data_IF_616623890648
#
_entry.id   IF_616623890648
#
_cell.length_a   1.000
_cell.length_b   1.000
_cell.length_c   1.000
_cell.angle_alpha   90.00
_cell.angle_beta   90.00
_cell.angle_gamma   90.00
#
_symmetry.space_group_name_H-M   'P 1'
#
loop_
_entity.id
_entity.type
_entity.pdbx_description
1 polymer ?
#
# COMPACT_ATOMS: atom_id res chain seq x y z
N UNK A 1 7.94 16.26 5.43
CA UNK A 1 6.66 15.24 5.72
C UNK A 1 5.69 16.92 5.11
N UNK A 2 5.71 17.68 5.92
CA UNK A 2 4.90 19.22 5.75
C UNK A 2 4.67 19.44 4.57
N UNK A 3 5.51 19.86 3.39
CA UNK A 3 5.70 20.17 1.98
C UNK A 3 4.69 19.35 1.22
N UNK A 4 5.00 17.84 1.24
CA UNK A 4 3.96 16.75 0.76
C UNK A 4 2.37 16.72 1.07
N UNK A 5 2.45 17.12 2.56
CA UNK A 5 1.16 17.77 3.10
C UNK A 5 0.28 18.64 2.58
N UNK A 6 1.17 19.57 2.47
CA UNK A 6 0.54 21.04 1.51
C UNK A 6 0.53 21.06 0.38
N UNK A 7 1.47 20.46 -0.58
CA UNK A 7 1.42 19.90 -1.45
C UNK A 7 -0.10 19.40 -2.24
N UNK A 8 -0.65 17.85 -1.43
CA UNK A 8 -1.70 17.31 -1.83
C UNK A 8 -3.12 17.83 -1.00
N UNK A 9 -3.12 18.98 -0.22
CA UNK A 9 -3.70 19.89 0.34
C UNK A 9 -4.30 21.14 -0.86
N UNK A 10 -3.40 21.36 -1.29
CA UNK A 10 -3.31 22.47 -2.41
C UNK A 10 -3.28 23.30 -1.65
N UNK A 11 -2.81 23.67 -0.23
CA UNK A 11 -2.61 24.68 1.07
C UNK A 11 -1.44 24.60 2.12
N UNK A 12 -0.60 25.42 2.19
CA UNK A 12 0.37 25.45 3.39
C UNK A 12 -0.06 24.95 4.73
N UNK A 13 0.65 23.83 5.39
CA UNK A 13 0.56 23.80 6.34
C UNK A 13 1.15 24.76 7.49
N UNK A 14 0.15 25.26 8.32
CA UNK A 14 0.70 26.10 9.05
C UNK A 14 1.07 25.56 10.52
N UNK A 15 2.45 26.05 10.65
CA UNK A 15 3.10 25.70 11.67
C UNK A 15 3.66 26.59 12.38
N UNK A 16 3.76 25.99 13.97
CA UNK A 16 3.79 26.68 15.06
C UNK A 16 5.09 26.17 16.01
N UNK A 17 5.51 26.82 16.40
CA UNK A 17 6.82 26.43 17.92
C UNK A 17 6.46 25.48 18.84
N UNK A 18 7.00 24.31 18.99
CA UNK A 18 6.62 23.49 20.14
C UNK A 18 7.10 24.18 21.64
N UNK A 19 6.36 23.52 22.46
CA UNK A 19 6.71 24.31 23.35
C UNK A 19 7.98 24.17 24.35
N UNK A 20 8.08 22.95 24.66
CA UNK A 20 9.19 22.48 25.66
C UNK A 20 10.81 22.09 24.53
N UNK A 21 10.24 21.58 22.98
CA UNK A 21 11.37 21.05 22.07
C UNK A 21 11.55 21.90 21.00
N UNK A 22 12.94 22.29 20.87
CA UNK A 22 13.00 23.61 19.08
C UNK A 22 12.52 22.46 17.77
N UNK A 23 11.16 22.29 17.60
CA UNK A 23 10.78 21.98 16.77
C UNK A 23 9.36 22.85 16.60
N UNK A 24 9.06 22.28 14.89
CA UNK A 24 7.51 23.70 14.91
C UNK A 24 6.86 22.07 14.51
N UNK A 25 5.61 22.40 14.53
CA UNK A 25 4.37 21.48 15.03
C UNK A 25 3.22 22.33 14.14
N UNK A 26 2.41 21.35 13.92
CA UNK A 26 1.19 21.75 13.23
C UNK A 26 -0.10 22.43 13.90
N UNK A 27 -0.15 23.71 13.66
CA UNK A 27 -0.69 24.53 14.23
C UNK A 27 -2.35 24.49 14.69
N UNK A 28 -2.43 23.73 13.81
CA UNK A 28 -3.98 23.05 14.25
C UNK A 28 -4.51 21.84 14.32
N UNK A 29 -3.16 20.74 14.64
CA UNK A 29 -3.55 19.71 15.68
C UNK A 29 -4.12 19.44 16.36
N UNK A 30 -4.92 18.17 16.49
CA UNK A 30 -5.80 17.98 18.34
C UNK A 30 -5.08 17.93 19.12
N UNK A 31 -3.88 16.89 19.04
CA UNK A 31 -3.08 16.91 20.48
C UNK A 31 -1.25 17.02 20.04
N UNK A 32 -0.71 17.36 20.41
CA UNK A 32 0.81 17.29 20.66
C UNK A 32 1.62 16.94 21.72
N UNK A 33 2.38 15.54 21.36
CA UNK A 33 3.14 14.97 22.41
C UNK A 33 4.17 15.50 21.94
N UNK A 34 5.28 16.20 23.23
CA UNK A 34 6.70 16.41 23.26
C UNK A 34 7.01 15.70 23.88
N UNK A 35 8.72 15.35 23.21
CA UNK A 35 9.39 14.37 24.35
C UNK A 35 10.66 14.01 23.98
N UNK A 36 11.12 13.12 24.08
CA UNK A 36 12.71 12.59 23.74
C UNK A 36 13.16 11.00 23.76
N UNK A 37 13.15 10.34 23.11
CA UNK A 37 13.74 9.28 22.74
C UNK A 37 15.58 8.83 23.49
N UNK A 38 16.02 8.33 24.42
CA UNK A 38 16.82 7.58 24.89
C UNK A 38 17.41 7.06 24.04
N UNK A 39 18.92 7.23 23.19
CA UNK A 39 19.38 6.37 22.12
C UNK A 39 19.74 4.94 23.06
N UNK A 40 19.28 3.96 23.01
CA UNK A 40 19.79 2.08 23.47
C UNK A 40 18.91 1.87 24.06
N UNK A 41 17.80 3.12 24.91
CA UNK A 41 16.63 2.46 26.13
C UNK A 41 15.67 1.70 24.99
N UNK A 42 15.35 0.47 25.72
CA UNK A 42 14.56 -0.37 24.83
C UNK A 42 13.88 -0.86 26.14
N UNK A 43 12.65 -1.39 25.80
CA UNK A 43 11.25 -2.27 26.66
C UNK A 43 10.74 -2.56 25.66
N UNK A 44 10.24 -3.66 26.31
CA UNK A 44 9.44 -4.94 25.62
C UNK A 44 8.56 -4.93 25.58
N UNK A 45 7.62 -4.61 24.22
CA UNK A 45 6.46 -4.28 24.16
C UNK A 45 5.77 -5.73 23.30
N UNK A 46 4.37 -5.75 23.59
CA UNK A 46 3.36 -6.87 23.00
C UNK A 46 3.47 -7.85 24.06
N UNK A 47 2.69 -9.16 23.09
CA UNK A 47 1.88 -9.19 21.91
C UNK A 47 0.47 -8.48 22.46
N UNK A 48 0.37 -7.82 21.12
CA UNK A 48 -1.15 -6.99 20.85
C UNK A 48 -1.63 -7.81 19.51
N UNK A 49 -2.62 -7.71 19.32
CA UNK A 49 -3.97 -8.05 18.25
C UNK A 49 -3.96 -6.52 17.01
N UNK A 50 -3.11 -7.21 16.07
CA UNK A 50 -3.13 -6.33 14.77
C UNK A 50 -4.21 -6.41 13.34
N UNK A 51 -3.89 -5.74 12.47
CA UNK A 51 -4.42 -5.66 11.17
C UNK A 51 -4.57 -6.90 10.80
N UNK A 52 -3.15 -7.73 10.59
CA UNK A 52 -3.01 -9.13 9.93
C UNK A 52 -4.16 -10.04 10.38
N UNK A 53 -4.81 -9.63 11.37
CA UNK A 53 -5.72 -10.61 12.14
C UNK A 53 -5.03 -11.33 12.72
N UNK A 54 -3.46 -11.79 13.38
CA UNK A 54 -2.59 -12.26 13.98
C UNK A 54 -2.33 -11.34 15.07
N UNK A 55 -1.57 -12.24 16.42
CA UNK A 55 -1.19 -11.12 17.67
C UNK A 55 0.22 -10.51 17.05
N UNK A 56 0.92 -9.55 17.50
CA UNK A 56 2.41 -9.31 16.95
C UNK A 56 2.96 -10.69 18.18
N UNK A 57 4.59 -10.41 17.96
CA UNK A 57 5.43 -11.05 18.68
C UNK A 57 5.89 -10.15 19.80
N UNK A 58 6.07 -10.31 20.50
CA UNK A 58 7.06 -9.74 22.12
C UNK A 58 8.14 -9.15 20.84
N UNK A 59 8.35 -7.63 21.01
CA UNK A 59 9.92 -7.40 20.73
C UNK A 59 10.24 -5.86 21.46
N UNK A 60 11.60 -5.89 21.36
CA UNK A 60 12.12 -4.71 22.13
C UNK A 60 12.04 -3.68 21.56
N UNK A 61 11.40 -2.06 21.65
CA UNK A 61 11.37 -1.47 21.13
C UNK A 61 11.68 0.32 22.04
N UNK A 62 12.37 1.08 21.23
CA UNK A 62 12.57 2.51 22.01
C UNK A 62 11.27 3.32 22.85
N UNK A 63 11.66 4.03 23.51
CA UNK A 63 11.31 4.31 24.69
C UNK A 63 10.80 5.82 24.30
N UNK A 64 9.67 6.41 24.09
CA UNK A 64 9.50 7.88 23.99
C UNK A 64 8.98 8.29 25.43
N UNK A 65 9.59 9.27 26.36
CA UNK A 65 9.76 9.94 26.95
C UNK A 65 8.42 11.04 26.99
N UNK A 66 7.39 11.31 27.10
CA UNK A 66 6.60 12.61 26.85
C UNK A 66 7.02 13.21 28.42
N UNK A 67 7.23 14.74 28.03
CA UNK A 67 7.73 15.74 28.71
C UNK A 67 6.39 16.98 28.59
N UNK A 68 5.63 16.80 27.76
CA UNK A 68 4.74 18.23 27.70
C UNK A 68 3.49 17.66 26.71
N UNK A 69 1.99 17.75 26.96
CA UNK A 69 1.28 17.65 26.14
C UNK A 69 0.78 18.87 25.87
N UNK A 70 -0.22 19.21 24.57
CA UNK A 70 -0.58 20.25 24.48
C UNK A 70 -1.71 19.72 23.58
N UNK A 71 -3.32 20.43 23.68
CA UNK A 71 -4.18 20.15 22.67
C UNK A 71 -4.58 21.32 22.48
N UNK A 72 -5.78 21.19 21.47
CA UNK A 72 -6.92 22.47 20.99
C UNK A 72 -7.89 22.23 22.38
N UNK A 73 -8.53 23.25 22.16
CA UNK A 73 -9.84 23.82 23.78
C UNK A 73 -10.54 22.31 23.34
N UNK A 74 -11.23 22.02 22.93
CA UNK A 74 -12.01 21.18 22.54
C UNK A 74 -11.59 20.12 21.25
N UNK A 75 -10.50 19.11 21.91
CA UNK A 75 -9.96 18.24 21.28
C UNK A 75 -10.51 17.01 20.63
N UNK A 76 -10.63 16.65 19.60
CA UNK A 76 -11.12 15.32 19.09
C UNK A 76 -10.00 14.32 19.10
N UNK A 77 -9.62 12.94 19.81
CA UNK A 77 -9.08 12.15 19.48
C UNK A 77 -9.54 10.70 19.18
N UNK A 78 -8.52 10.65 17.42
CA UNK A 78 -9.02 9.41 17.07
C UNK A 78 -9.03 8.23 16.89
N UNK A 79 -9.58 7.41 17.53
CA UNK A 79 -9.57 6.44 18.19
C UNK A 79 -10.05 5.24 17.16
N UNK A 80 -9.40 3.81 17.05
CA UNK A 80 -9.40 2.83 16.03
C UNK A 80 -9.86 1.76 16.69
N UNK A 81 -10.53 0.23 15.63
CA UNK A 81 -9.92 -0.74 16.63
C UNK A 81 -9.82 -1.67 15.32
N UNK A 82 -7.97 -2.26 15.79
CA UNK A 82 -7.70 -2.79 15.32
C UNK A 82 -8.15 -4.29 15.27
N UNK A 83 -7.70 -4.65 13.60
CA UNK A 83 -7.98 -6.74 14.10
C UNK A 83 -8.22 -7.49 12.88
N UNK A 84 -8.39 -8.41 12.35
CA UNK A 84 -8.79 -8.71 11.38
C UNK A 84 -9.86 -7.94 10.41
N UNK A 85 -9.36 -7.98 8.91
CA UNK A 85 -10.03 -7.56 8.29
C UNK A 85 -11.60 -7.54 7.99
N UNK A 86 -12.16 -6.89 7.46
CA UNK A 86 -12.64 -5.25 7.55
C UNK A 86 -12.34 -4.20 8.67
N UNK A 87 -11.16 -3.90 9.23
CA UNK A 87 -11.35 -3.00 9.97
C UNK A 87 -10.81 -1.61 9.79
N UNK A 88 -9.77 -0.67 10.71
CA UNK A 88 -9.32 0.54 10.47
C UNK A 88 -8.52 0.59 8.72
N UNK A 89 -7.54 -0.49 8.71
CA UNK A 89 -6.88 -0.29 8.12
C UNK A 89 -7.38 -0.30 6.81
N UNK A 90 -8.70 -0.95 6.81
CA UNK A 90 -9.26 -1.41 5.03
C UNK A 90 -9.52 0.48 4.58
N UNK A 91 -10.05 0.97 5.65
CA UNK A 91 -10.47 2.44 5.18
C UNK A 91 -9.02 3.69 5.19
N UNK A 92 -7.69 3.22 5.41
CA UNK A 92 -6.57 3.98 5.81
C UNK A 92 -5.83 3.30 4.94
N UNK A 93 -5.93 2.27 4.43
CA UNK A 93 -5.27 1.89 3.24
C UNK A 93 -5.92 2.34 1.69
N UNK A 94 -7.22 2.42 2.08
CA UNK A 94 -8.16 3.30 0.94
C UNK A 94 -7.87 4.56 0.87
N UNK A 95 -7.56 5.37 1.71
CA UNK A 95 -7.07 6.71 1.97
C UNK A 95 -5.71 6.72 0.94
N UNK A 96 -4.81 5.39 1.50
CA UNK A 96 -3.14 5.77 1.08
C UNK A 96 -3.58 5.54 -0.07
N UNK A 97 -4.07 4.74 -0.81
CA UNK A 97 -4.23 4.05 -2.30
C UNK A 97 -4.45 5.55 -2.87
N UNK A 98 -5.88 6.38 -2.90
CA UNK A 98 -5.83 7.23 -3.35
C UNK A 98 -5.49 8.46 -3.43
N UNK A 99 -4.53 8.91 -1.81
CA UNK A 99 -3.57 10.44 -1.98
C UNK A 99 -2.39 9.62 -2.97
N UNK A 100 -1.48 8.42 -2.76
CA UNK A 100 -0.38 8.18 -3.45
C UNK A 100 -0.45 7.82 -5.18
N UNK A 101 -2.13 7.39 -5.50
CA UNK A 101 -2.00 7.31 -6.78
C UNK A 101 -1.31 8.16 -7.90
N UNK A 102 -1.70 9.55 -7.84
CA UNK A 102 -1.33 10.55 -8.41
C UNK A 102 0.48 11.14 -8.67
N UNK A 103 1.02 10.49 -7.12
CA UNK A 103 2.50 10.36 -6.92
C UNK A 103 3.13 9.49 -7.85
N UNK A 104 2.74 7.91 -7.61
CA UNK A 104 2.69 6.51 -8.63
C UNK A 104 2.92 7.11 -10.21
N UNK A 105 1.64 7.72 -10.27
CA UNK A 105 1.35 8.49 -11.73
C UNK A 105 2.28 8.98 -12.71
N UNK A 106 3.33 10.01 -11.99
CA UNK A 106 4.15 10.83 -11.95
C UNK A 106 5.55 10.14 -12.63
N UNK A 107 5.63 8.73 -12.15
CA UNK A 107 7.04 7.92 -12.59
C UNK A 107 6.73 6.59 -12.95
N UNK A 108 5.16 6.79 -13.43
CA UNK A 108 4.63 5.49 -14.34
C UNK A 108 3.42 5.48 -14.46
N UNK A 109 3.20 6.75 -15.59
CA UNK A 109 2.01 7.22 -16.66
C UNK A 109 1.33 6.33 -16.98
N UNK A 110 1.25 4.94 -17.15
CA UNK A 110 1.18 3.93 -17.33
C UNK A 110 0.16 3.39 -16.57
N UNK A 111 0.21 3.67 -15.51
CA UNK A 111 -1.00 3.24 -14.13
C UNK A 111 -2.05 4.05 -14.34
N UNK A 112 -3.14 3.16 -14.38
CA UNK A 112 -4.39 3.66 -14.70
C UNK A 112 -5.26 3.96 -12.75
N UNK A 113 -5.14 2.48 -12.52
CA UNK A 113 -5.65 2.82 -10.85
C UNK A 113 -5.29 1.69 -10.20
N UNK A 114 -5.15 1.97 -9.00
CA UNK A 114 -4.98 1.09 -7.91
C UNK A 114 -5.47 0.33 -6.89
N UNK A 115 -5.47 -0.30 -6.42
CA UNK A 115 -6.21 -1.10 -5.43
C UNK A 115 -5.20 -1.77 -4.12
N UNK A 116 -5.66 -1.25 -3.06
CA UNK A 116 -5.24 -1.85 -1.43
C UNK A 116 -6.22 -2.88 -1.14
N UNK A 117 -6.87 -4.08 -1.82
CA UNK A 117 -7.93 -4.58 -0.74
C UNK A 117 -7.41 -4.97 0.93
N UNK A 118 -8.54 -4.94 1.41
CA UNK A 118 -8.54 -5.43 2.85
C UNK A 118 -8.71 -6.96 3.00
N UNK A 119 -8.77 -7.60 1.91
CA UNK A 119 -8.43 -9.10 1.82
C UNK A 119 -6.79 -9.23 1.62
N UNK A 120 -6.22 -8.25 1.31
CA UNK A 120 -4.57 -8.26 0.92
C UNK A 120 -4.03 -7.46 2.61
N UNK A 121 -4.86 -7.19 3.53
CA UNK A 121 -4.31 -6.59 4.57
C UNK A 121 -3.93 -5.74 4.13
N UNK A 122 -3.93 -4.71 3.19
CA UNK A 122 -3.70 -3.37 2.33
C UNK A 122 -1.85 -3.21 1.61
N UNK A 123 -1.20 -4.25 2.25
CA UNK A 123 -0.07 -3.90 1.87
C UNK A 123 0.51 -5.62 1.50
N UNK A 124 -0.33 -6.41 1.86
CA UNK A 124 0.60 -8.09 1.19
C UNK A 124 0.03 -8.21 -0.32
N UNK A 125 -1.02 -6.89 -0.80
CA UNK A 125 -1.97 -7.49 -2.57
C UNK A 125 -1.70 -6.19 -2.84
N UNK A 126 -1.41 -5.32 -3.74
CA UNK A 126 -2.00 -4.46 -4.56
C UNK A 126 -2.24 -5.25 -6.12
N UNK A 127 -3.28 -4.51 -6.12
CA UNK A 127 -3.81 -4.89 -7.48
C UNK A 127 -4.17 -3.54 -8.57
N UNK A 128 -3.15 -3.46 -9.57
CA UNK A 128 -3.08 -2.09 -10.34
C UNK A 128 -3.21 -2.65 -12.15
N UNK A 129 -4.36 -1.37 -12.50
CA UNK A 129 -4.33 -1.52 -13.65
C UNK A 129 -3.39 -0.35 -14.24
N UNK A 130 -2.96 -0.85 -15.75
CA UNK A 130 -2.13 -0.55 -16.52
C UNK A 130 -2.70 -0.35 -18.14
N UNK A 131 -2.10 0.99 -18.89
CA UNK A 131 -1.94 1.36 -20.23
C UNK A 131 -1.08 0.50 -21.09
N UNK A 132 -1.35 -0.99 -20.88
CA UNK A 132 -0.36 -1.45 -21.83
C UNK A 132 -0.01 -1.52 -23.01
N UNK A 133 1.61 -0.71 -23.19
CA UNK A 133 1.88 -0.09 -24.75
C UNK A 133 2.96 -0.76 -24.83
N UNK A 134 3.60 -2.00 -24.78
CA UNK A 134 4.45 -3.15 -25.07
C UNK A 134 5.19 -4.24 -24.10
N UNK A 135 5.46 -5.24 -25.23
CA UNK A 135 5.30 -6.45 -24.28
C UNK A 135 6.80 -6.78 -22.57
N UNK A 136 6.17 -6.68 -22.00
CA UNK A 136 7.05 -6.68 -20.76
C UNK A 136 6.71 -5.83 -20.03
N UNK A 137 5.63 -4.65 -20.73
CA UNK A 137 5.48 -3.46 -19.58
C UNK A 137 4.67 -3.96 -18.25
N UNK A 138 3.73 -4.86 -18.02
CA UNK A 138 3.32 -5.29 -16.56
C UNK A 138 4.30 -5.77 -16.00
N UNK A 139 5.46 -6.06 -16.22
CA UNK A 139 6.87 -6.78 -15.49
C UNK A 139 7.52 -5.37 -14.93
N UNK A 140 7.98 -4.39 -15.70
CA UNK A 140 8.33 -3.12 -15.72
C UNK A 140 7.37 -2.38 -14.20
N UNK A 141 5.85 -2.59 -14.44
CA UNK A 141 5.24 -1.75 -13.39
C UNK A 141 5.60 -2.40 -12.41
N UNK A 142 5.39 -4.07 -12.04
CA UNK A 142 5.78 -4.86 -10.90
C UNK A 142 6.91 -4.17 -10.28
N UNK A 143 8.45 -4.18 -10.99
CA UNK A 143 9.54 -4.19 -10.42
C UNK A 143 9.49 -2.49 -9.85
N UNK A 144 9.19 -1.74 -10.59
CA UNK A 144 8.75 -0.17 -10.23
C UNK A 144 8.19 -0.05 -8.80
N UNK A 145 7.46 -0.73 -8.52
CA UNK A 145 6.19 -0.75 -7.51
C UNK A 145 7.26 -0.99 -6.32
N UNK A 146 7.84 -2.44 -6.65
CA UNK A 146 9.12 -2.63 -6.03
C UNK A 146 10.34 -2.00 -5.65
N UNK A 147 10.94 -0.80 -6.04
CA UNK A 147 11.81 0.36 -6.16
C UNK A 147 11.07 1.56 -5.24
N UNK A 148 9.62 1.52 -4.98
CA UNK A 148 9.04 2.65 -4.50
C UNK A 148 8.89 3.07 -3.46
N UNK A 149 9.23 3.68 -2.39
CA UNK A 149 9.19 3.87 -0.90
C UNK A 149 8.47 2.65 -0.12
N UNK A 150 7.30 3.30 0.33
CA UNK A 150 7.04 1.91 1.30
C UNK A 150 6.41 0.95 0.71
N UNK A 151 6.13 1.24 -1.03
CA UNK A 151 5.42 0.63 -1.60
C UNK A 151 6.64 -1.36 -2.06
N UNK A 152 7.33 -1.08 -1.72
CA UNK A 152 8.61 -1.94 -1.50
C UNK A 152 8.40 -3.44 -0.68
N UNK A 153 7.48 -2.86 0.21
CA UNK A 153 6.88 -4.11 0.93
C UNK A 153 5.82 -4.64 0.60
N UNK A 154 5.30 -4.62 -0.54
CA UNK A 154 4.63 -5.74 -0.90
C UNK A 154 4.55 -6.60 -1.59
N UNK A 155 3.79 -7.54 -1.18
CA UNK A 155 4.38 -9.43 -1.52
C UNK A 155 3.85 -9.53 -2.45
N UNK A 156 2.46 -9.34 -2.67
CA UNK A 156 1.49 -9.78 -4.23
C UNK A 156 1.46 -8.46 -4.93
N UNK A 157 1.57 -8.47 -6.41
CA UNK A 157 1.53 -7.61 -6.88
C UNK A 157 0.31 -8.15 -8.39
N UNK A 158 -0.87 -8.15 -8.62
CA UNK A 158 -1.12 -8.07 -10.00
C UNK A 158 -1.58 -6.88 -10.05
N UNK A 159 -1.62 -7.18 -11.45
CA UNK A 159 -1.20 -6.51 -12.82
C UNK A 159 -2.38 -6.90 -13.83
N UNK A 160 -3.31 -5.74 -14.05
CA UNK A 160 -4.75 -5.44 -15.36
C UNK A 160 -4.48 -4.73 -15.97
N UNK A 161 -5.11 -5.31 -17.52
CA UNK A 161 -5.57 -4.11 -18.28
C UNK A 161 -6.66 -3.15 -17.85
N UNK A 162 -6.31 -1.77 -18.14
CA UNK A 162 -7.22 -0.51 -17.83
C UNK A 162 -8.69 -0.65 -17.99
N UNK A 163 -9.08 -1.28 -18.77
CA UNK A 163 -10.91 -1.82 -18.66
C UNK A 163 -11.03 -2.74 -17.91
N UNK A 164 -10.01 -3.28 -16.54
CA UNK A 164 -10.30 -3.62 -15.27
C UNK A 164 -10.89 -3.11 -14.49
N UNK A 165 -11.66 -2.88 -13.53
CA UNK A 165 -11.97 -2.38 -12.42
C UNK A 165 -11.22 -2.76 -11.20
N UNK A 166 -9.87 -2.24 -10.89
CA UNK A 166 -9.08 -3.20 -9.76
C UNK A 166 -9.97 -3.09 -8.34
N UNK A 167 -11.26 -2.00 -8.34
CA UNK A 167 -12.07 -2.20 -7.41
C UNK A 167 -12.97 -3.34 -7.07
N UNK A 168 -13.33 -3.91 -8.59
CA UNK A 168 -13.87 -4.89 -8.15
C UNK A 168 -13.32 -6.33 -8.13
N UNK A 169 -13.19 -7.02 -6.46
CA UNK A 169 -12.29 -8.16 -6.27
C UNK A 169 -12.46 -9.19 -7.32
N UNK A 170 -14.01 -9.44 -7.73
CA UNK A 170 -14.51 -10.46 -8.24
C UNK A 170 -14.00 -10.21 -9.99
N UNK A 171 -14.29 -9.12 -10.37
CA UNK A 171 -13.44 -8.94 -11.54
C UNK A 171 -12.37 -9.19 -12.21
N UNK A 172 -11.61 -8.69 -10.93
CA UNK A 172 -10.04 -9.01 -10.83
C UNK A 172 -9.94 -10.44 -10.95
N UNK A 173 -10.35 -11.51 -10.22
CA UNK A 173 -10.20 -12.95 -9.91
C UNK A 173 -10.65 -13.40 -11.19
N UNK A 174 -11.90 -13.13 -11.65
CA UNK A 174 -12.42 -13.50 -13.12
C UNK A 174 -10.70 -13.55 -14.17
N UNK A 175 -10.40 -11.65 -14.53
CA UNK A 175 -9.68 -11.50 -15.03
C UNK A 175 -8.35 -12.22 -14.80
N UNK A 176 -7.96 -12.66 -13.78
CA UNK A 176 -6.70 -13.17 -13.47
C UNK A 176 -6.51 -14.91 -13.51
N UNK A 177 -7.56 -15.07 -13.47
CA UNK A 177 -7.28 -16.90 -13.57
C UNK A 177 -7.84 -17.19 -15.10
N UNK A 178 -8.31 -16.27 -15.84
CA UNK A 178 -8.33 -16.17 -17.37
C UNK A 178 -7.42 -15.74 -18.13
N UNK A 179 -6.68 -15.16 -17.68
CA UNK A 179 -5.38 -14.70 -18.54
C UNK A 179 -4.04 -14.81 -18.58
N UNK A 180 -3.88 -15.78 -17.49
CA UNK A 180 -2.53 -16.35 -17.13
C UNK A 180 -2.09 -17.35 -17.35
N UNK A 181 -1.07 -18.03 -17.92
CA UNK A 181 0.18 -19.05 -17.84
C UNK A 181 0.76 -18.76 -16.66
N UNK A 182 0.59 -19.68 -15.62
CA UNK A 182 1.54 -19.37 -14.46
C UNK A 182 3.20 -19.17 -14.86
N UNK A 183 3.34 -20.31 -15.40
CA UNK A 183 4.70 -20.90 -15.38
C UNK A 183 5.41 -19.63 -16.33
N UNK A 184 4.25 -18.81 -17.31
CA UNK A 184 4.74 -17.47 -18.03
C UNK A 184 4.93 -16.18 -17.52
N UNK A 185 3.59 -16.11 -16.61
CA UNK A 185 3.46 -15.03 -16.29
C UNK A 185 3.38 -13.95 -14.51
N UNK A 186 3.64 -15.49 -14.03
CA UNK A 186 4.11 -14.97 -12.55
C UNK A 186 5.64 -15.08 -12.58
N UNK A 187 5.88 -13.85 -11.53
CA UNK A 187 7.82 -13.71 -11.34
C UNK A 187 7.69 -13.75 -9.95
N UNK A 188 8.71 -14.52 -9.09
CA UNK A 188 9.01 -14.34 -7.97
C UNK A 188 10.17 -13.88 -7.74
N UNK A 189 10.78 -12.96 -6.93
CA UNK A 189 11.64 -11.93 -6.76
C UNK A 189 12.03 -12.00 -4.89
N UNK A 190 13.18 -12.02 -4.64
CA UNK A 190 13.15 -11.87 -2.91
C UNK A 190 13.24 -10.21 -2.77
N UNK A 191 13.43 -9.92 -1.50
CA UNK A 191 13.41 -8.61 -1.14
C UNK A 191 13.10 -8.02 0.28
N UNK A 192 12.71 -6.68 0.72
CA UNK A 192 12.09 -6.26 1.68
C UNK A 192 10.91 -6.86 1.93
N UNK A 193 10.11 -7.46 2.88
CA UNK A 193 8.39 -7.06 3.16
C UNK A 193 8.25 -6.48 4.32
N UNK A 194 7.15 -6.51 4.87
CA UNK A 194 6.79 -5.96 5.82
C UNK A 194 6.94 -6.69 7.48
N UNK A 195 7.28 -5.64 8.45
CA UNK A 195 7.96 -6.63 9.35
C UNK A 195 6.76 -7.36 10.13
N UNK A 196 5.16 -7.17 9.98
CA UNK A 196 4.06 -7.74 10.11
C UNK A 196 3.93 -9.15 9.49
N UNK A 197 4.60 -9.93 8.13
CA UNK A 197 4.91 -10.70 7.42
C UNK A 197 5.38 -11.80 7.92
N UNK A 198 4.12 -12.69 9.02
CA UNK A 198 4.79 -13.36 9.64
C UNK A 198 5.17 -15.03 8.48
N UNK A 199 4.85 -15.08 7.67
CA UNK A 199 4.70 -16.11 6.45
C UNK A 199 6.41 -16.27 6.18
N UNK A 200 6.64 -15.15 5.90
CA UNK A 200 8.37 -14.89 5.05
C UNK A 200 9.35 -16.01 5.68
N UNK A 201 10.18 -16.03 5.47
CA UNK A 201 11.24 -17.09 5.80
C UNK A 201 12.31 -16.69 6.57
N UNK A 202 12.15 -15.26 7.43
CA UNK A 202 13.46 -14.19 7.57
C UNK A 202 12.35 -13.19 8.31
N UNK A 203 12.73 -12.49 9.01
CA UNK A 203 11.87 -11.24 9.11
C UNK A 203 12.46 -10.15 8.48
N UNK A 204 11.73 -9.07 7.94
CA UNK A 204 11.78 -8.45 7.24
C UNK A 204 12.14 -8.47 5.75
N UNK A 205 12.70 -10.34 5.68
CA UNK A 205 12.88 -10.33 3.72
C UNK A 205 12.06 -11.79 3.47
N UNK A 206 11.71 -11.26 2.50
CA UNK A 206 11.05 -13.06 1.98
C UNK A 206 10.75 -12.50 0.86
N UNK A 207 10.03 -13.67 0.21
CA UNK A 207 9.41 -14.03 -1.22
C UNK A 207 8.71 -12.91 -1.68
N UNK A 208 8.45 -12.75 -3.28
CA UNK A 208 7.54 -11.42 -3.41
C UNK A 208 7.14 -12.45 -5.14
N UNK A 209 5.56 -12.15 -5.15
CA UNK A 209 5.20 -12.81 -6.55
C UNK A 209 4.24 -11.50 -7.45
N UNK A 210 4.68 -11.58 -8.38
CA UNK A 210 4.11 -10.50 -9.33
C UNK A 210 3.12 -11.66 -10.36
N UNK A 211 2.01 -10.82 -10.68
CA UNK A 211 1.04 -11.88 -11.84
C UNK A 211 0.64 -10.75 -12.88
N UNK A 212 1.44 -10.88 -14.34
CA UNK A 212 1.03 -10.45 -15.42
C UNK A 212 -0.64 -10.80 -16.12
N UNK A 213 -1.62 -10.58 -15.44
CA UNK A 213 -2.83 -11.03 -15.86
C UNK A 213 -3.22 -10.02 -17.32
N UNK A 214 -2.31 -9.35 -17.51
CA UNK A 214 -2.91 -8.52 -18.78
C UNK A 214 -3.02 -9.24 -20.14
N UNK A 215 -3.82 -9.02 -20.92
CA UNK A 215 -3.73 -9.78 -22.64
C UNK A 215 -2.74 -9.90 -22.92
N UNK A 216 -2.22 -11.20 -23.40
CA UNK A 216 -0.99 -10.92 -24.54
C UNK A 216 -1.06 -11.47 -25.37
N UNK A 217 0.04 -10.71 -25.92
CA UNK A 217 0.41 -9.87 -27.69
C UNK A 217 1.33 -11.20 -28.29
N UNK A 218 1.43 -11.54 -29.42
CA UNK A 218 2.31 -12.15 -29.74
C UNK A 218 4.02 -11.64 -30.11
N UNK A 219 4.30 -10.60 -29.72
CA UNK A 219 5.66 -10.56 -28.91
C UNK A 219 5.82 -10.32 -27.64
N UNK A 220 4.97 -11.34 -26.68
CA UNK A 220 5.30 -11.99 -25.60
C UNK A 220 5.28 -13.42 -25.71
N UNK A 221 4.88 -13.43 -26.70
CA UNK A 221 4.76 -15.68 -27.63
C UNK A 221 3.43 -15.95 -27.52
N UNK A 222 2.76 -15.10 -27.11
CA UNK A 222 1.45 -15.83 -26.98
C UNK A 222 0.62 -15.61 -28.98
N UNK A 223 1.15 -16.58 -29.53
CA UNK A 223 1.06 -16.94 -30.96
C UNK A 223 -0.77 -17.08 -31.48
N UNK A 224 -2.02 -17.78 -29.96
CA UNK A 224 -3.20 -17.94 -30.94
C UNK A 224 -4.11 -16.63 -30.75
N UNK A 225 -5.33 -16.68 -31.04
CA UNK A 225 -5.59 -15.27 -31.29
C UNK A 225 -6.84 -15.52 -30.28
N UNK A 226 -6.37 -13.94 -29.61
CA UNK A 226 -7.16 -13.74 -28.26
C UNK A 226 -8.61 -13.72 -28.34
N UNK A 227 -9.21 -14.38 -27.67
CA UNK A 227 -10.73 -14.25 -27.97
C UNK A 227 -11.67 -12.89 -27.54
N UNK A 228 -12.84 -12.24 -28.21
CA UNK A 228 -12.93 -11.05 -27.49
C UNK A 228 -14.00 -11.32 -26.64
N UNK A 229 -14.14 -10.15 -25.78
CA UNK A 229 -14.91 -10.17 -24.86
C UNK A 229 -16.21 -10.44 -24.98
N UNK A 230 -16.91 -10.85 -24.24
CA UNK A 230 -18.20 -10.89 -24.31
C UNK A 230 -18.85 -9.43 -24.12
N UNK A 231 -19.82 -8.70 -24.52
CA UNK A 231 -20.18 -7.41 -23.87
C UNK A 231 -21.98 -7.24 -24.21
N UNK A 232 -22.42 -7.10 -23.42
CA UNK A 232 -24.52 -7.06 -22.90
C UNK A 232 -23.96 -5.85 -24.03
N UNK A 233 -25.22 -5.83 -24.94
CA UNK A 233 -25.79 -4.16 -26.25
C UNK A 233 -26.41 -4.07 -25.17
N UNK A 234 -26.46 -2.44 -24.71
CA UNK A 234 -27.64 -1.76 -24.24
C UNK A 234 -28.44 -1.70 -24.80
N UNK A 235 -29.52 -2.28 -24.45
CA UNK A 235 -31.09 -2.41 -24.54
C UNK A 235 -31.51 -3.65 -25.47
N UNK A 236 -31.12 -4.98 -24.64
CA UNK A 236 -31.89 -6.37 -24.48
C UNK A 236 -32.38 -6.75 -23.48
#
# INVERSE_FOLDING_TARGET
>A
EDLIAGFLRQKPVELVKAETVDLEVPANAEYILEGYVELGELRTEGPFGDHTGFYTMQDDYPVFHVTCITHRKDPVYAATIVGKPPMEDAWMGKAVERIFLPLMQLTMPEIVDVNLPPEGVFHNLMIVSIKKSYAGHARKVMNGIWAMGQAMFTKCIIVVDEDCDVQDIAEVTLRTTNNIDPERDIQFTLGPVDSLDHASRLPNYGSKMGIDATRKWAAEGFTRPWPPMLTSSPGT
#
